data_IF_929463892070
#
_entry.id   IF_929463892070
#
_cell.length_a   1.000
_cell.length_b   1.000
_cell.length_c   1.000
_cell.angle_alpha   90.00
_cell.angle_beta   90.00
_cell.angle_gamma   90.00
#
_symmetry.space_group_name_H-M   'P 1'
#
loop_
_entity.id
_entity.type
_entity.pdbx_description
1 polymer ?
#
# COMPACT_ATOMS: atom_id res chain seq x y z
N UNK A 1 -12.11 14.04 32.77
CA UNK A 1 -11.44 14.51 33.38
C UNK A 1 -10.32 13.35 34.43
N UNK A 2 -11.15 12.34 34.65
CA UNK A 2 -10.68 11.29 35.32
C UNK A 2 -9.35 10.39 34.67
N UNK A 3 -10.20 9.85 33.34
CA UNK A 3 -9.21 9.32 32.50
C UNK A 3 -7.95 9.54 32.39
N UNK A 4 -7.28 10.99 31.85
CA UNK A 4 -6.15 11.61 31.44
C UNK A 4 -5.45 11.49 32.88
N UNK A 5 -5.66 11.36 34.56
CA UNK A 5 -4.55 11.34 34.93
C UNK A 5 -4.23 9.90 35.38
N UNK A 6 -5.03 9.46 34.95
CA UNK A 6 -4.91 7.89 35.24
C UNK A 6 -3.79 7.24 33.73
N UNK A 7 -3.72 7.97 32.68
CA UNK A 7 -3.16 7.54 32.30
C UNK A 7 -1.47 7.94 32.06
N UNK A 8 -1.42 9.12 32.54
CA UNK A 8 0.06 10.07 32.85
C UNK A 8 0.43 9.15 34.36
N UNK A 9 -0.35 8.84 35.06
CA UNK A 9 -0.12 8.06 36.47
C UNK A 9 0.70 6.60 35.98
N UNK A 10 0.05 6.05 35.02
CA UNK A 10 0.30 4.80 34.48
C UNK A 10 1.64 4.45 33.22
N UNK A 11 1.92 6.00 32.66
CA UNK A 11 3.06 5.97 31.80
C UNK A 11 4.17 6.63 33.27
N UNK A 12 3.87 7.40 34.37
CA UNK A 12 5.22 7.78 34.95
C UNK A 12 5.46 6.45 35.65
N UNK A 13 4.46 5.57 36.17
CA UNK A 13 5.07 4.10 36.39
C UNK A 13 5.80 3.28 35.97
N UNK A 14 5.52 3.27 34.09
CA UNK A 14 6.27 2.87 33.76
C UNK A 14 7.99 2.87 33.19
N UNK A 15 8.08 4.36 33.44
CA UNK A 15 9.52 4.78 33.09
C UNK A 15 10.00 4.20 34.21
N UNK A 16 9.55 4.02 35.59
CA UNK A 16 9.83 3.91 36.59
C UNK A 16 10.28 2.56 36.60
N UNK A 17 9.94 1.72 36.18
CA UNK A 17 10.29 -0.38 35.98
C UNK A 17 11.19 -0.20 34.54
N UNK A 18 12.14 0.01 34.57
CA UNK A 18 12.91 -0.36 33.78
C UNK A 18 12.56 -1.40 32.84
N UNK A 19 12.33 -2.71 33.58
CA UNK A 19 12.14 -4.02 32.66
C UNK A 19 10.72 -4.52 32.44
N UNK A 20 10.00 -3.40 32.24
CA UNK A 20 8.17 -3.41 31.88
C UNK A 20 8.67 -2.80 30.74
N UNK A 21 9.27 -1.25 30.34
CA UNK A 21 9.60 -0.75 29.66
C UNK A 21 9.97 -1.47 28.17
N UNK A 22 11.39 -2.16 28.92
CA UNK A 22 12.13 -2.67 27.97
C UNK A 22 11.30 -4.26 27.32
N UNK A 23 10.71 -4.60 28.25
CA UNK A 23 9.86 -5.42 27.60
C UNK A 23 8.83 -5.36 26.36
N UNK A 24 8.46 -3.72 26.79
CA UNK A 24 7.16 -3.31 25.62
C UNK A 24 8.02 -3.07 24.46
N UNK A 25 9.25 -2.09 24.51
CA UNK A 25 9.77 -1.96 23.40
C UNK A 25 10.39 -3.01 22.75
N UNK A 26 10.68 -4.20 23.15
CA UNK A 26 10.80 -5.15 22.68
C UNK A 26 9.81 -5.72 21.25
N UNK A 27 8.74 -5.98 22.21
CA UNK A 27 7.25 -6.53 21.86
C UNK A 27 7.06 -5.44 20.46
N UNK A 28 7.00 -4.44 20.68
CA UNK A 28 6.66 -3.54 19.79
C UNK A 28 8.01 -3.59 18.81
N UNK A 29 9.15 -3.89 19.19
CA UNK A 29 10.19 -4.00 17.59
C UNK A 29 9.86 -5.57 17.05
N UNK A 30 9.55 -6.49 18.06
CA UNK A 30 9.08 -7.81 17.16
C UNK A 30 8.31 -7.69 16.54
N UNK A 31 7.31 -7.34 16.59
CA UNK A 31 5.51 -6.70 15.84
C UNK A 31 6.08 -5.89 14.53
N UNK A 32 7.21 -5.00 14.75
CA UNK A 32 7.31 -4.25 13.85
C UNK A 32 8.06 -5.24 12.66
N UNK A 33 9.00 -5.72 13.24
CA UNK A 33 9.83 -6.86 12.35
C UNK A 33 9.25 -7.93 11.68
N UNK A 34 8.42 -8.50 12.68
CA UNK A 34 7.38 -9.59 11.78
C UNK A 34 6.45 -8.62 10.74
N UNK A 35 6.26 -7.90 10.92
CA UNK A 35 5.42 -6.92 9.70
C UNK A 35 6.57 -6.56 8.08
N UNK A 36 7.65 -6.61 8.91
CA UNK A 36 8.71 -6.27 7.83
C UNK A 36 8.93 -7.34 7.10
N UNK A 37 9.04 -8.39 7.58
CA UNK A 37 9.43 -9.64 7.63
C UNK A 37 8.06 -10.13 6.27
N UNK A 38 7.18 -10.21 6.99
CA UNK A 38 5.53 -10.51 6.07
C UNK A 38 5.93 -9.70 4.96
N UNK A 39 5.92 -8.60 4.75
CA UNK A 39 5.98 -7.77 3.29
C UNK A 39 7.21 -8.32 2.83
N UNK A 40 8.57 -8.74 3.15
CA UNK A 40 9.42 -9.13 2.23
C UNK A 40 9.01 -10.65 1.76
N UNK A 41 8.54 -11.11 2.55
CA UNK A 41 7.79 -12.53 2.80
C UNK A 41 6.92 -12.51 1.10
N UNK A 42 6.23 -11.76 1.51
CA UNK A 42 4.86 -11.55 0.88
C UNK A 42 5.83 -10.89 -0.98
N UNK A 43 6.72 -10.09 -0.95
CA UNK A 43 7.94 -9.63 -2.18
C UNK A 43 8.35 -10.63 -2.80
N UNK A 44 8.97 -11.58 -1.76
CA UNK A 44 9.86 -12.41 -2.65
C UNK A 44 9.05 -13.84 -3.03
N UNK A 45 7.41 -14.17 -2.50
CA UNK A 45 6.34 -15.18 -2.81
C UNK A 45 6.01 -14.64 -4.58
N UNK A 46 6.09 -13.55 -4.18
CA UNK A 46 5.34 -13.06 -5.89
C UNK A 46 6.16 -12.45 -6.90
N UNK A 47 7.56 -12.76 -6.39
CA UNK A 47 8.75 -12.28 -7.30
C UNK A 47 8.62 -10.78 -8.13
N UNK A 48 8.18 -10.13 -7.04
CA UNK A 48 7.59 -8.68 -7.70
C UNK A 48 8.37 -7.73 -5.88
N UNK A 49 9.02 -6.76 -6.55
CA UNK A 49 9.78 -5.40 -5.90
C UNK A 49 8.33 -5.08 -5.03
N UNK A 50 6.88 -4.77 -5.97
CA UNK A 50 5.76 -4.16 -5.74
C UNK A 50 4.57 -4.95 -5.81
N UNK A 51 4.36 -5.80 -4.80
CA UNK A 51 3.52 -6.73 -5.01
C UNK A 51 1.85 -6.10 -5.07
N UNK A 52 1.67 -5.41 -4.06
CA UNK A 52 0.80 -4.27 -4.09
C UNK A 52 1.03 -3.01 -4.40
N UNK A 53 -0.08 -2.70 -5.83
CA UNK A 53 -0.63 -1.69 -6.02
C UNK A 53 -1.81 -0.93 -5.98
N UNK A 54 -1.58 0.17 -6.19
CA UNK A 54 -2.88 0.76 -5.81
C UNK A 54 -3.31 2.04 -7.13
N UNK A 55 -4.68 2.32 -7.19
CA UNK A 55 -4.75 2.92 -8.46
C UNK A 55 -4.69 4.31 -7.77
N UNK A 56 -3.92 5.43 -8.03
CA UNK A 56 -4.19 6.80 -7.66
C UNK A 56 -5.07 7.71 -8.54
N UNK A 57 -5.19 7.19 -10.02
CA UNK A 57 -5.84 8.37 -10.74
C UNK A 57 -6.82 6.94 -11.86
N UNK A 58 -7.84 7.39 -11.33
CA UNK A 58 -8.74 6.80 -12.50
C UNK A 58 -9.26 6.86 -14.10
N UNK A 59 -9.57 6.25 -14.93
CA UNK A 59 -9.38 6.50 -16.34
C UNK A 59 -9.82 6.04 -17.34
N UNK A 60 -9.72 4.47 -16.79
CA UNK A 60 -9.66 3.42 -17.99
C UNK A 60 -11.19 2.30 -17.34
N UNK A 61 -12.00 1.69 -17.47
CA UNK A 61 -13.09 1.59 -17.88
C UNK A 61 -13.41 0.17 -17.00
N UNK A 62 -12.25 0.20 -16.26
CA UNK A 62 -12.64 -1.49 -15.43
C UNK A 62 -11.84 -0.64 -13.82
N UNK A 63 -11.53 0.23 -13.67
CA UNK A 63 -10.80 0.56 -12.30
C UNK A 63 -10.74 1.60 -12.12
N UNK A 64 -11.40 1.98 -10.24
CA UNK A 64 -11.72 3.07 -9.92
C UNK A 64 -10.55 3.43 -9.08
N UNK A 65 -10.43 4.88 -9.11
CA UNK A 65 -9.30 5.22 -7.75
C UNK A 65 -9.61 4.41 -6.64
N UNK A 66 -8.53 3.82 -5.71
CA UNK A 66 -8.49 3.42 -4.67
C UNK A 66 -8.98 1.71 -4.98
N UNK A 67 -9.05 0.90 -6.24
CA UNK A 67 -8.57 0.43 -6.40
C UNK A 67 -7.70 -0.26 -6.18
N UNK A 68 -7.33 -1.90 -5.63
CA UNK A 68 -5.81 -2.54 -5.26
C UNK A 68 -5.36 -3.68 -6.54
N UNK A 69 -3.99 -3.63 -6.88
CA UNK A 69 -3.68 -4.26 -7.53
C UNK A 69 -2.93 -5.43 -7.01
N UNK A 70 -2.83 -6.80 -7.08
CA UNK A 70 -1.66 -7.97 -6.47
C UNK A 70 -1.17 -7.81 -7.89
N UNK A 71 0.68 -7.52 -7.77
CA UNK A 71 1.55 -8.31 -8.87
C UNK A 71 1.80 -9.07 -9.22
N UNK A 72 2.41 -10.04 -10.07
CA UNK A 72 3.58 -10.93 -9.70
C UNK A 72 5.18 -10.68 -10.65
N UNK A 73 5.95 -10.82 -10.58
CA UNK A 73 7.14 -10.81 -11.55
C UNK A 73 6.88 -11.91 -12.34
N UNK A 74 6.57 -12.18 -13.05
CA UNK A 74 5.71 -13.13 -14.50
C UNK A 74 6.93 -12.88 -15.40
N UNK A 75 8.09 -13.67 -16.10
CA UNK A 75 8.45 -13.43 -17.39
C UNK A 75 7.59 -13.24 -18.71
N UNK A 76 6.74 -14.33 -18.32
CA UNK A 76 5.64 -14.59 -19.42
C UNK A 76 4.29 -13.67 -19.82
N UNK A 77 4.43 -12.98 -20.77
CA UNK A 77 3.32 -11.73 -20.97
C UNK A 77 2.49 -12.55 -22.08
N UNK A 78 1.10 -12.40 -22.01
CA UNK A 78 0.56 -12.73 -23.32
C UNK A 78 -0.63 -11.26 -23.57
N UNK A 79 -1.01 -11.66 -24.93
CA UNK A 79 -2.55 -10.17 -25.22
C UNK A 79 -3.59 -10.38 -24.41
N UNK A 80 -3.57 -9.71 -23.92
CA UNK A 80 -5.09 -9.61 -23.37
C UNK A 80 -5.15 -9.13 -21.52
N UNK A 81 -3.33 -9.53 -21.17
CA UNK A 81 -2.90 -9.36 -19.49
C UNK A 81 -3.18 -7.87 -19.11
N UNK A 82 -3.55 -7.57 -18.14
CA UNK A 82 -2.97 -6.28 -17.57
C UNK A 82 -1.49 -6.11 -17.07
N UNK A 83 -1.15 -5.36 -17.21
CA UNK A 83 0.39 -4.85 -16.84
C UNK A 83 0.43 -3.57 -16.13
N UNK A 84 1.08 -3.41 -15.18
CA UNK A 84 1.68 -1.96 -14.40
C UNK A 84 3.27 -1.60 -14.76
N UNK A 85 3.04 -0.56 -15.52
CA UNK A 85 4.68 -0.17 -16.20
C UNK A 85 5.10 1.45 -15.40
N UNK A 86 6.25 1.53 -15.13
CA UNK A 86 6.86 3.07 -14.95
C UNK A 86 7.47 3.29 -16.18
N UNK A 87 7.32 4.50 -16.44
CA UNK A 87 8.42 5.42 -17.42
C UNK A 87 9.27 5.51 -16.99
N UNK A 88 10.59 5.40 -17.26
CA UNK A 88 11.72 6.38 -16.57
C UNK A 88 11.67 7.72 -16.90
N UNK A 89 11.91 8.79 -15.98
CA UNK A 89 11.60 10.21 -15.27
C UNK A 89 9.99 10.55 -15.08
N UNK A 90 8.84 9.59 -15.04
CA UNK A 90 8.20 9.59 -14.59
C UNK A 90 7.25 9.14 -13.53
N UNK A 91 7.25 9.96 -12.58
CA UNK A 91 6.67 9.29 -11.06
C UNK A 91 5.24 8.52 -11.19
N UNK A 92 4.78 8.69 -12.08
CA UNK A 92 3.23 7.93 -12.13
C UNK A 92 3.28 6.94 -12.98
N UNK A 93 3.29 5.56 -12.46
CA UNK A 93 2.93 4.39 -12.91
C UNK A 93 1.34 3.96 -13.16
N UNK A 94 1.79 3.15 -14.25
CA UNK A 94 0.00 3.30 -15.23
C UNK A 94 0.27 1.80 -15.66
N UNK A 95 -1.47 1.27 -15.70
CA UNK A 95 -1.74 -0.03 -15.06
C UNK A 95 -2.71 -0.27 -17.01
N UNK A 96 -2.61 -1.00 -17.91
CA UNK A 96 -2.99 -0.96 -18.98
C UNK A 96 -3.12 -2.54 -19.34
N UNK A 97 -3.98 -2.81 -20.40
CA UNK A 97 -3.80 -3.86 -20.98
C UNK A 97 -2.83 -4.40 -21.93
N UNK A 98 -2.24 -5.46 -22.26
CA UNK A 98 -1.19 -5.90 -23.04
C UNK A 98 -1.82 -6.32 -24.33
N UNK A 99 -1.83 -5.34 -25.40
CA UNK A 99 -2.45 -5.23 -27.03
C UNK A 99 -1.78 -6.18 -27.95
N UNK A 100 -0.25 -5.78 -27.65
CA UNK A 100 0.40 -6.88 -28.32
C UNK A 100 2.04 -7.61 -27.66
N UNK A 101 2.57 -8.57 -27.86
CA UNK A 101 3.40 -9.20 -27.22
C UNK A 101 4.36 -9.51 -28.33
N UNK A 102 5.45 -8.98 -28.17
CA UNK A 102 6.76 -8.89 -29.66
C UNK A 102 8.38 -9.59 -29.11
N UNK A 103 8.36 -10.65 -29.32
CA UNK A 103 9.62 -11.55 -28.73
C UNK A 103 10.62 -11.22 -29.84
N UNK A 104 11.76 -10.50 -29.85
CA UNK A 104 12.60 -10.18 -30.77
C UNK A 104 13.96 -11.80 -30.34
N UNK A 105 14.48 -11.79 -31.91
CA UNK A 105 15.48 -13.28 -31.25
C UNK A 105 16.32 -13.46 -30.54
N UNK A 106 16.67 -11.82 -29.93
CA UNK A 106 17.79 -11.45 -29.10
C UNK A 106 16.78 -11.97 -27.66
N UNK A 107 15.72 -12.93 -27.54
CA UNK A 107 15.23 -12.63 -26.41
C UNK A 107 14.91 -11.28 -25.63
N UNK A 108 14.52 -10.22 -26.48
CA UNK A 108 14.26 -9.03 -25.53
C UNK A 108 12.95 -8.93 -26.06
N UNK A 109 12.19 -8.74 -24.81
CA UNK A 109 10.41 -8.69 -24.75
C UNK A 109 10.28 -7.24 -25.41
N UNK A 110 9.22 -6.84 -26.19
CA UNK A 110 8.71 -5.68 -26.39
C UNK A 110 7.42 -5.71 -26.27
N UNK A 111 6.62 -5.04 -25.34
CA UNK A 111 4.73 -4.40 -25.31
C UNK A 111 4.55 -3.57 -26.03
N UNK A 112 3.45 -3.84 -26.43
CA UNK A 112 2.73 -3.10 -26.65
C UNK A 112 1.67 -2.73 -25.60
N UNK A 113 0.85 -1.82 -24.99
CA UNK A 113 0.42 -2.07 -24.15
C UNK A 113 -1.05 -0.81 -24.89
N UNK A 114 -2.25 -0.82 -24.58
CA UNK A 114 -3.65 0.05 -24.78
C UNK A 114 -4.07 0.45 -23.55
N UNK A 115 -4.53 1.27 -23.25
CA UNK A 115 -6.04 1.69 -22.48
C UNK A 115 -7.15 1.09 -23.08
N UNK A 116 -8.23 0.41 -22.11
CA UNK A 116 -9.57 -0.24 -22.43
C UNK A 116 -10.18 0.81 -23.13
N UNK A 117 -10.14 2.29 -23.10
CA UNK A 117 -10.89 3.36 -23.48
C UNK A 117 -10.37 4.09 -24.10
N UNK A 118 -8.99 3.93 -24.68
CA UNK A 118 -8.00 4.97 -25.83
C UNK A 118 -8.41 4.54 -26.91
N UNK A 119 -8.84 5.19 -27.94
CA UNK A 119 -9.19 4.97 -29.64
C UNK A 119 -7.80 4.89 -29.96
N UNK A 120 -6.38 5.33 -29.24
CA UNK A 120 -5.25 4.91 -29.46
C UNK A 120 -4.23 4.27 -28.83
N UNK A 121 -3.26 3.86 -29.03
CA UNK A 121 -2.25 2.91 -28.51
C UNK A 121 -1.80 3.77 -27.49
N UNK A 122 -1.05 3.54 -26.44
CA UNK A 122 -0.06 4.09 -25.49
C UNK A 122 1.27 4.59 -25.70
N UNK A 123 1.54 4.82 -26.85
CA UNK A 123 3.11 4.95 -27.40
C UNK A 123 3.37 6.58 -26.98
N UNK A 124 2.65 7.52 -27.38
CA UNK A 124 2.56 8.90 -26.85
C UNK A 124 2.63 8.82 -25.27
N UNK A 125 2.52 7.84 -24.60
CA UNK A 125 3.22 7.84 -22.89
C UNK A 125 4.27 7.17 -22.68
N UNK A 126 5.03 6.74 -23.60
CA UNK A 126 6.08 6.29 -23.76
C UNK A 126 7.74 7.36 -23.56
N UNK A 127 8.38 6.83 -23.44
CA UNK A 127 9.34 8.28 -23.60
C UNK A 127 9.51 8.11 -25.21
N UNK A 128 9.95 9.46 -25.35
CA UNK A 128 9.83 10.20 -26.64
C UNK A 128 10.79 9.36 -27.56
N UNK A 129 10.00 8.77 -28.69
CA UNK A 129 10.93 7.60 -29.46
C UNK A 129 10.99 6.36 -29.30
N UNK A 130 10.36 6.34 -28.61
CA UNK A 130 10.21 4.41 -27.81
C UNK A 130 8.70 3.82 -28.00
N UNK A 131 8.73 2.81 -29.15
CA UNK A 131 7.32 2.61 -29.80
C UNK A 131 7.16 1.08 -28.57
N UNK A 132 7.83 0.59 -27.89
CA UNK A 132 7.31 -0.49 -26.97
C UNK A 132 8.16 -0.25 -25.64
N UNK A 133 7.21 -1.06 -24.40
CA UNK A 133 7.84 -1.51 -23.60
C UNK A 133 8.66 -2.66 -23.63
N UNK A 134 9.82 -2.12 -22.39
CA UNK A 134 10.96 -3.70 -22.30
C UNK A 134 10.58 -3.79 -20.60
N UNK A 135 11.10 -4.86 -20.80
CA UNK A 135 11.12 -5.51 -19.19
C UNK A 135 11.32 -4.81 -18.00
N UNK A 136 12.26 -4.01 -18.09
CA UNK A 136 12.57 -3.62 -16.93
C UNK A 136 12.17 -2.34 -16.53
N UNK A 137 11.17 -1.57 -17.32
CA UNK A 137 9.53 -0.42 -17.00
C UNK A 137 8.72 -1.19 -16.57
N UNK A 138 8.81 -2.52 -16.53
CA UNK A 138 7.49 -3.07 -16.27
C UNK A 138 7.58 -3.71 -14.76
N UNK A 139 6.76 -2.97 -14.06
CA UNK A 139 6.48 -3.15 -12.45
C UNK A 139 6.00 -4.89 -12.22
N UNK A 140 4.81 -5.39 -12.54
CA UNK A 140 4.38 -6.43 -12.75
C UNK A 140 3.32 -6.41 -13.40
N UNK A 141 2.95 -7.81 -13.84
CA UNK A 141 1.29 -8.58 -14.17
C UNK A 141 0.85 -8.10 -12.90
N UNK A 142 -0.91 -8.03 -13.42
CA UNK A 142 -2.19 -7.65 -12.46
C UNK A 142 -2.85 -9.13 -12.56
N UNK A 143 -2.46 -9.60 -11.63
CA UNK A 143 -3.11 -11.25 -11.35
C UNK A 143 -4.43 -11.18 -10.40
N UNK A 144 -4.73 -10.43 -9.33
CA UNK A 144 -6.17 -9.87 -8.95
C UNK A 144 -6.03 -8.58 -8.72
N UNK A 145 -7.74 -8.14 -8.45
CA UNK A 145 -8.04 -6.80 -7.58
C UNK A 145 -8.74 -6.74 -6.59
N UNK A 146 -8.67 -5.98 -6.11
CA UNK A 146 -9.99 -6.19 -4.92
C UNK A 146 -10.42 -3.97 -4.88
N UNK A 147 -11.95 -4.21 -5.23
CA UNK A 147 -12.53 -3.34 -5.27
C UNK A 147 -12.03 -1.99 -3.84
N UNK A 148 -12.20 -0.88 -4.41
CA UNK A 148 -12.56 0.05 -3.13
C UNK A 148 -11.92 -0.02 -2.23
N UNK A 149 -11.20 -1.10 -1.68
CA UNK A 149 -10.10 -1.10 0.20
C UNK A 149 -8.99 -0.33 -0.02
N UNK A 150 -8.30 0.15 -1.47
CA UNK A 150 -7.19 1.24 -1.18
C UNK A 150 -7.79 2.39 -1.08
N UNK A 151 -9.09 2.86 -1.15
CA UNK A 151 -9.51 4.19 -0.46
C UNK A 151 -9.41 4.53 0.71
N UNK A 152 -9.18 3.29 1.70
CA UNK A 152 -8.62 3.68 3.07
C UNK A 152 -7.61 3.85 3.03
N UNK A 153 -6.34 3.08 2.27
CA UNK A 153 -4.78 3.31 2.25
C UNK A 153 -4.67 4.36 1.81
N UNK A 154 -5.52 4.80 0.85
CA UNK A 154 -5.24 6.74 0.14
C UNK A 154 -5.95 7.44 1.13
N UNK A 155 -6.78 7.46 1.82
CA UNK A 155 -7.09 7.99 3.48
C UNK A 155 -6.01 8.45 4.05
N UNK A 156 -5.44 7.17 4.45
CA UNK A 156 -4.53 7.16 5.13
C UNK A 156 -2.92 7.68 5.15
N UNK A 157 -2.93 8.21 3.51
CA UNK A 157 -2.14 8.83 2.58
C UNK A 157 -2.43 10.19 2.37
N UNK A 158 -3.42 10.40 2.65
CA UNK A 158 -3.99 11.95 2.05
C UNK A 158 -4.48 12.81 3.34
N UNK A 159 -4.58 11.96 4.30
CA UNK A 159 -5.00 12.59 5.66
C UNK A 159 -3.55 12.47 6.92
N UNK A 160 -2.58 13.60 6.66
CA UNK A 160 -1.62 13.45 7.85
C UNK A 160 -2.09 13.35 9.33
N UNK A 161 -2.70 13.65 9.52
CA UNK A 161 -3.54 13.79 10.68
C UNK A 161 -4.17 12.55 11.63
N UNK A 162 -4.76 11.95 10.07
CA UNK A 162 -5.15 10.30 10.67
C UNK A 162 -4.07 9.25 10.50
N UNK A 163 -3.21 9.80 10.06
CA UNK A 163 -1.66 8.85 9.71
C UNK A 163 -1.12 9.00 11.22
N UNK A 164 -0.93 10.16 11.65
CA UNK A 164 -0.03 10.32 13.27
C UNK A 164 -1.34 9.91 14.38
N UNK A 165 -2.50 10.10 13.96
CA UNK A 165 -3.09 9.58 15.18
C UNK A 165 -2.97 8.24 15.33
N UNK A 166 -3.59 7.48 14.26
CA UNK A 166 -3.50 6.51 14.35
C UNK A 166 -1.66 5.36 14.45
N UNK A 167 -1.14 5.72 14.24
CA UNK A 167 0.06 5.69 15.01
C UNK A 167 0.72 5.45 16.28
N UNK A 168 0.46 6.72 16.70
CA UNK A 168 0.53 7.48 18.14
C UNK A 168 -0.40 6.82 18.73
N UNK A 169 -1.56 6.27 18.78
CA UNK A 169 -2.58 6.14 19.51
C UNK A 169 -2.28 4.82 19.46
N UNK A 170 -2.11 3.94 18.35
CA UNK A 170 -1.58 2.23 18.60
C UNK A 170 -0.06 2.08 19.65
N UNK A 171 0.95 2.57 19.37
CA UNK A 171 1.99 3.26 19.99
C UNK A 171 1.74 3.42 21.75
N UNK A 172 0.89 4.25 22.14
CA UNK A 172 0.41 4.90 22.91
C UNK A 172 -0.37 3.43 23.63
N UNK A 173 -1.21 2.84 23.19
CA UNK A 173 -2.35 1.22 23.77
C UNK A 173 -0.64 0.37 24.49
N UNK A 174 -0.07 0.29 23.30
CA UNK A 174 1.33 -0.74 23.36
C UNK A 174 1.71 -0.80 24.85
N UNK A 175 2.08 0.68 25.04
CA UNK A 175 3.44 1.10 25.60
C UNK A 175 2.69 1.01 26.94
N UNK A 176 0.93 1.20 27.18
CA UNK A 176 0.30 0.92 28.05
C UNK A 176 -0.11 0.01 29.10
N UNK A 177 0.37 -1.10 28.27
CA UNK A 177 0.54 -2.83 28.22
C UNK A 177 -1.24 -3.05 28.69
N UNK A 178 -1.97 -2.23 28.74
CA UNK A 178 -3.63 -2.90 28.92
C UNK A 178 -3.95 -3.96 28.03
N UNK A 179 -3.34 -5.28 27.95
CA UNK A 179 -3.70 -6.78 27.52
C UNK A 179 -5.17 -6.78 27.39
N UNK A 180 -6.13 -5.37 27.36
CA UNK A 180 -7.53 -5.91 27.00
C UNK A 180 -8.06 -4.95 26.11
N UNK A 181 -8.14 -5.77 24.79
CA UNK A 181 -8.81 -5.26 23.73
C UNK A 181 -10.06 -4.60 23.55
N UNK A 182 -10.62 -4.60 24.87
CA UNK A 182 -12.18 -3.88 25.23
C UNK A 182 -12.11 -2.32 25.08
N UNK A 183 -10.79 -2.12 25.49
CA UNK A 183 -10.64 -0.67 25.43
C UNK A 183 -9.89 0.49 24.46
N UNK A 184 -9.72 -0.04 23.26
CA UNK A 184 -9.64 0.56 22.28
C UNK A 184 -10.69 0.95 21.30
N UNK A 185 -11.41 0.38 21.05
CA UNK A 185 -12.53 0.37 20.10
C UNK A 185 -13.59 1.37 20.87
N UNK A 186 -14.08 0.74 22.39
CA UNK A 186 -14.93 1.84 22.89
C UNK A 186 -14.28 3.49 22.67
N UNK A 187 -13.40 3.80 23.08
CA UNK A 187 -12.62 4.76 23.06
C UNK A 187 -12.42 5.64 22.26
N UNK A 188 -12.04 4.77 20.67
CA UNK A 188 -12.16 5.83 19.58
C UNK A 188 -13.55 5.64 18.37
N UNK A 189 -14.54 5.20 19.21
CA UNK A 189 -15.79 5.53 18.57
C UNK A 189 -16.55 6.38 19.28
N UNK A 190 -16.26 7.04 21.17
CA UNK A 190 -16.79 7.63 21.53
C UNK A 190 -15.80 9.23 21.14
N UNK A 191 -14.89 9.19 21.11
CA UNK A 191 -14.07 10.75 20.73
C UNK A 191 -14.33 11.03 19.04
N UNK A 192 -14.77 10.48 18.40
CA UNK A 192 -15.60 10.43 16.80
C UNK A 192 -16.82 11.21 17.08
N UNK A 193 -17.37 10.53 17.72
CA UNK A 193 -18.73 10.68 17.71
C UNK A 193 -19.14 12.22 18.67
N UNK A 194 -18.18 12.96 19.25
CA UNK A 194 -18.81 13.57 19.89
C UNK A 194 -18.45 15.18 20.13
N UNK A 195 -18.63 15.33 18.09
CA UNK A 195 -18.24 16.88 17.77
C UNK A 195 -19.64 17.38 16.78
N UNK A 196 -20.70 17.21 17.66
CA UNK A 196 -21.88 18.23 17.32
C UNK A 196 -22.59 18.30 18.54
N UNK A 197 -22.93 19.52 18.14
CA UNK A 197 -24.46 19.94 19.14
C UNK A 197 -23.55 20.53 21.01
N UNK A 198 -23.18 21.81 20.65
CA UNK A 198 -23.79 22.93 20.72
C UNK A 198 -23.09 24.06 19.52
#
# INVERSE_FOLDING_TARGET
MWTGLLYFGDCCRLVRIPRTLLAQMLNLGCAYYLAVMLWKGFMVSTNCESPVFIVQSGGDLRLHRGDIFFLTGSDSFRAGDEVVYQVPGREISIAHRVANVHEKPDGTLALLTKGDDNGVDDRGLYLQGQLFLTRPEIVGLVVAYLPYLGILVLMLNDYLCLKCWLFLSTAFACLIGRGSWKSFVVLSLADCVGFSVT
#
